data_IF_484383155312
#
_entry.id   IF_484383155312
#
_cell.length_a   1.000
_cell.length_b   1.000
_cell.length_c   1.000
_cell.angle_alpha   90.00
_cell.angle_beta   90.00
_cell.angle_gamma   90.00
#
_symmetry.space_group_name_H-M   'P 1'
#
loop_
_entity.id
_entity.type
_entity.pdbx_description
1 polymer ?
#
# COMPACT_ATOMS: atom_id res chain seq x y z
N UNK A 1 47.79 -32.48 23.76
CA UNK A 1 48.66 -32.06 25.15
C UNK A 1 47.53 -32.53 26.36
N UNK A 2 48.21 -33.94 26.50
CA UNK A 2 47.23 -34.84 27.90
C UNK A 2 47.18 -34.01 29.35
N UNK A 3 46.24 -33.84 30.24
CA UNK A 3 45.67 -34.18 31.76
C UNK A 3 44.43 -33.92 31.61
N UNK A 4 44.01 -34.77 32.29
CA UNK A 4 43.14 -35.46 33.59
C UNK A 4 43.97 -35.07 34.95
N UNK A 5 43.07 -34.36 36.19
CA UNK A 5 42.82 -35.08 37.05
C UNK A 5 41.70 -35.29 37.77
N UNK A 6 41.57 -36.66 38.57
CA UNK A 6 40.31 -36.55 39.22
C UNK A 6 40.15 -36.43 40.59
N UNK A 7 38.98 -35.97 40.78
CA UNK A 7 38.04 -36.49 42.38
C UNK A 7 38.34 -35.86 43.35
N UNK A 8 37.43 -35.54 44.49
CA UNK A 8 36.42 -35.58 45.67
C UNK A 8 35.42 -36.01 45.98
N UNK A 9 34.99 -36.77 46.36
CA UNK A 9 33.24 -37.06 47.11
C UNK A 9 33.00 -36.40 48.39
N UNK A 10 32.11 -36.13 49.07
CA UNK A 10 31.67 -36.04 50.23
C UNK A 10 30.18 -35.84 50.25
N UNK A 11 30.33 -37.33 50.79
CA UNK A 11 29.03 -37.60 51.66
C UNK A 11 28.18 -37.05 52.22
N UNK A 12 26.90 -37.35 52.15
CA UNK A 12 25.87 -36.74 53.32
C UNK A 12 24.80 -37.45 53.24
N UNK A 13 24.35 -38.10 54.47
CA UNK A 13 23.53 -39.21 54.25
C UNK A 13 22.08 -38.36 54.97
N UNK A 14 21.07 -38.43 54.18
CA UNK A 14 19.68 -37.75 54.59
C UNK A 14 18.43 -38.59 54.36
N UNK A 15 17.71 -38.99 55.33
CA UNK A 15 16.44 -39.89 55.89
C UNK A 15 15.38 -39.78 54.43
N UNK A 16 14.73 -41.13 54.49
CA UNK A 16 14.03 -41.32 53.39
C UNK A 16 12.61 -40.97 54.09
N UNK A 17 12.41 -39.08 53.47
CA UNK A 17 10.62 -39.33 53.45
C UNK A 17 10.45 -40.24 52.35
N UNK A 18 8.63 -40.76 53.37
CA UNK A 18 7.93 -41.70 52.57
C UNK A 18 6.80 -40.59 52.44
N UNK A 19 6.90 -40.48 51.41
CA UNK A 19 5.49 -38.94 50.66
C UNK A 19 4.38 -40.51 50.17
N UNK A 20 3.55 -40.72 51.42
CA UNK A 20 2.68 -41.52 51.08
C UNK A 20 1.25 -41.24 49.53
N UNK A 21 1.64 -40.90 48.68
CA UNK A 21 0.55 -41.45 47.68
C UNK A 21 -0.91 -40.94 47.90
N UNK A 22 -1.88 -39.98 48.38
CA UNK A 22 -3.25 -40.09 48.33
C UNK A 22 -3.65 -40.34 46.49
N UNK A 23 -3.65 -41.28 46.18
CA UNK A 23 -4.72 -40.73 45.25
C UNK A 23 -6.42 -40.29 44.89
N UNK A 24 -5.93 -39.11 45.29
CA UNK A 24 -7.21 -38.52 45.18
C UNK A 24 -7.20 -38.16 43.22
N UNK A 25 -8.69 -39.27 42.82
CA UNK A 25 -8.74 -39.04 41.63
C UNK A 25 -8.93 -37.38 40.89
N UNK A 26 -9.06 -36.33 40.85
CA UNK A 26 -9.63 -35.45 40.70
C UNK A 26 -10.10 -35.36 39.13
N UNK A 27 -11.39 -35.31 39.46
CA UNK A 27 -11.93 -34.99 38.38
C UNK A 27 -11.47 -33.56 37.38
N UNK A 28 -11.20 -33.85 36.37
CA UNK A 28 -10.51 -32.30 35.26
C UNK A 28 -12.11 -31.84 35.14
N UNK A 29 -11.58 -30.46 35.15
CA UNK A 29 -13.01 -29.71 34.69
C UNK A 29 -13.22 -29.79 33.34
N UNK A 30 -14.28 -29.81 32.31
CA UNK A 30 -14.63 -29.77 31.52
C UNK A 30 -14.07 -28.28 30.51
N UNK A 31 -12.96 -29.16 29.45
CA UNK A 31 -12.01 -28.03 28.93
C UNK A 31 -13.15 -26.73 28.02
N UNK A 32 -13.06 -25.72 28.32
CA UNK A 32 -13.75 -24.33 27.57
C UNK A 32 -12.67 -24.02 26.23
N UNK A 33 -12.54 -25.20 25.77
CA UNK A 33 -11.44 -24.65 24.43
C UNK A 33 -12.12 -24.32 23.36
N UNK A 34 -13.73 -24.47 23.25
CA UNK A 34 -14.12 -24.19 21.66
C UNK A 34 -14.80 -23.21 21.27
N UNK A 35 -14.99 -22.14 22.51
CA UNK A 35 -16.06 -21.03 22.25
C UNK A 35 -14.28 -19.66 21.80
N UNK A 36 -13.45 -19.66 22.71
CA UNK A 36 -12.16 -18.57 22.47
C UNK A 36 -11.77 -18.60 21.44
N UNK A 37 -11.47 -19.66 20.94
CA UNK A 37 -10.55 -20.15 20.05
C UNK A 37 -11.32 -19.31 18.38
N UNK A 38 -12.51 -19.44 18.19
CA UNK A 38 -13.46 -18.99 16.68
C UNK A 38 -13.29 -17.77 16.96
N UNK A 39 -13.68 -16.91 18.25
CA UNK A 39 -13.82 -16.00 18.23
C UNK A 39 -12.33 -14.97 18.29
N UNK A 40 -11.21 -15.72 19.16
CA UNK A 40 -9.88 -15.22 18.97
C UNK A 40 -9.43 -14.98 17.37
N UNK A 41 -9.49 -16.25 16.38
CA UNK A 41 -9.25 -16.15 15.00
C UNK A 41 -9.92 -14.64 14.40
N UNK A 42 -10.79 -14.74 14.45
CA UNK A 42 -12.04 -13.63 14.21
C UNK A 42 -11.34 -12.45 14.22
N UNK A 43 -11.39 -12.03 15.67
CA UNK A 43 -10.32 -10.46 15.77
C UNK A 43 -8.88 -10.32 15.05
N UNK A 44 -7.73 -11.63 15.33
CA UNK A 44 -6.90 -11.47 14.60
C UNK A 44 -6.84 -11.37 12.63
N UNK A 45 -8.17 -12.42 11.93
CA UNK A 45 -8.21 -11.65 10.77
C UNK A 45 -8.74 -10.36 10.78
N UNK A 46 -9.34 -9.88 11.22
CA UNK A 46 -10.52 -8.51 11.29
C UNK A 46 -8.95 -7.42 11.36
N UNK A 47 -8.18 -7.50 12.62
CA UNK A 47 -6.85 -7.16 12.44
C UNK A 47 -5.81 -6.82 11.11
N UNK A 48 -5.65 -8.22 10.51
CA UNK A 48 -5.07 -8.84 9.25
C UNK A 48 -5.85 -7.90 8.10
N UNK A 49 -6.82 -8.18 8.06
CA UNK A 49 -7.41 -7.43 6.60
C UNK A 49 -7.55 -6.04 6.66
N UNK A 50 -7.72 -4.97 7.89
CA UNK A 50 -7.38 -3.79 8.30
C UNK A 50 -6.29 -3.52 8.11
N UNK A 51 -5.38 -3.97 8.65
CA UNK A 51 -3.59 -3.84 8.08
C UNK A 51 -3.58 -3.82 6.63
N UNK A 52 -4.03 -4.83 5.98
CA UNK A 52 -4.08 -4.33 4.43
C UNK A 52 -4.71 -3.55 3.61
N UNK A 53 -5.86 -3.05 4.35
CA UNK A 53 -6.36 -1.78 3.91
C UNK A 53 -5.74 -0.51 4.37
N UNK A 54 -4.68 -0.29 4.89
CA UNK A 54 -4.40 0.98 5.64
C UNK A 54 -3.68 1.65 4.08
N UNK A 55 -4.19 2.93 5.03
CA UNK A 55 -3.37 4.20 3.69
C UNK A 55 -4.23 3.79 2.03
N UNK A 56 -5.23 3.56 1.89
CA UNK A 56 -6.26 3.41 0.96
C UNK A 56 -5.82 4.57 -0.50
N UNK A 57 -5.69 4.52 -1.43
CA UNK A 57 -5.30 5.25 -2.07
C UNK A 57 -7.04 6.28 -2.35
N UNK A 58 -6.76 7.61 -2.94
CA UNK A 58 -7.93 8.44 -3.00
C UNK A 58 -9.17 7.74 -3.69
N UNK A 59 -9.98 8.33 -3.94
CA UNK A 59 -11.46 7.33 -5.27
C UNK A 59 -10.65 6.91 -6.36
N UNK A 60 -11.24 5.90 -6.63
CA UNK A 60 -10.19 5.56 -8.10
C UNK A 60 -11.21 6.12 -9.13
N UNK A 61 -10.70 5.38 -10.24
CA UNK A 61 -11.10 5.22 -11.73
C UNK A 61 -12.08 4.04 -12.03
N UNK A 62 -13.40 4.25 -12.84
CA UNK A 62 -13.87 2.84 -13.04
C UNK A 62 -12.67 2.03 -13.68
N UNK A 63 -13.14 1.20 -14.34
CA UNK A 63 -12.25 0.20 -15.39
C UNK A 63 -12.65 0.35 -16.69
N UNK A 64 -13.90 0.81 -17.12
CA UNK A 64 -13.63 1.17 -18.32
C UNK A 64 -13.17 2.57 -18.62
N UNK A 65 -12.53 3.37 -17.94
CA UNK A 65 -11.90 4.45 -18.20
C UNK A 65 -9.97 4.28 -18.41
N UNK A 66 -10.02 2.98 -18.05
CA UNK A 66 -8.54 2.23 -17.92
C UNK A 66 -8.09 3.16 -19.50
N UNK A 67 -7.00 3.36 -20.12
CA UNK A 67 -6.01 3.28 -21.23
C UNK A 67 -6.30 1.99 -21.80
N UNK A 68 -6.46 1.80 -23.06
CA UNK A 68 -6.82 0.46 -23.70
C UNK A 68 -7.36 -0.19 -22.78
N UNK A 69 -8.71 -0.24 -22.60
CA UNK A 69 -9.41 -1.24 -21.52
C UNK A 69 -9.63 -2.75 -21.98
N UNK A 70 -9.73 -3.23 -23.23
CA UNK A 70 -9.53 -4.07 -23.60
C UNK A 70 -8.19 -4.98 -23.71
N UNK A 71 -7.22 -4.26 -23.26
CA UNK A 71 -6.05 -4.70 -23.44
C UNK A 71 -5.89 -6.08 -21.64
N UNK A 72 -4.89 -6.85 -21.85
CA UNK A 72 -4.26 -7.94 -21.31
C UNK A 72 -4.07 -7.36 -19.56
N UNK A 73 -3.64 -5.99 -19.94
CA UNK A 73 -2.63 -5.56 -18.94
C UNK A 73 -4.07 -4.62 -18.04
N UNK A 74 -4.69 -3.95 -18.80
CA UNK A 74 -6.09 -3.90 -18.34
C UNK A 74 -6.84 -4.59 -17.42
N UNK A 75 -7.26 -5.61 -18.46
CA UNK A 75 -8.27 -6.68 -17.49
C UNK A 75 -7.48 -7.71 -16.61
N UNK A 76 -6.27 -7.08 -16.41
CA UNK A 76 -5.70 -8.10 -15.29
C UNK A 76 -5.63 -6.67 -13.97
N UNK A 77 -5.07 -5.91 -14.21
CA UNK A 77 -5.38 -4.51 -12.92
C UNK A 77 -6.83 -4.72 -12.78
N UNK A 78 -7.80 -4.50 -13.67
CA UNK A 78 -9.12 -4.85 -13.21
C UNK A 78 -9.21 -5.95 -11.83
N UNK A 79 -9.19 -6.76 -12.60
CA UNK A 79 -9.34 -8.45 -11.97
C UNK A 79 -8.55 -8.12 -10.73
N UNK A 80 -7.27 -8.29 -10.20
CA UNK A 80 -6.79 -8.14 -9.21
C UNK A 80 -6.88 -6.78 -8.41
N UNK A 81 -6.58 -5.79 -8.53
CA UNK A 81 -6.85 -4.57 -8.04
C UNK A 81 -7.89 -3.82 -7.84
N UNK A 82 -9.46 -4.29 -7.91
CA UNK A 82 -10.69 -4.12 -7.57
C UNK A 82 -10.86 -4.75 -6.44
N UNK A 83 -10.57 -5.90 -6.29
CA UNK A 83 -10.77 -7.38 -5.13
C UNK A 83 -10.96 -6.08 -3.50
N UNK A 84 -9.71 -5.36 -3.50
CA UNK A 84 -9.74 -4.99 -2.21
C UNK A 84 -9.77 -3.46 -1.23
N UNK A 85 -10.03 -2.03 -3.10
CA UNK A 85 -10.14 -1.15 -2.95
C UNK A 85 -10.87 -0.56 -4.09
N UNK A 86 -11.09 0.62 -4.30
CA UNK A 86 -11.16 1.21 -5.63
C UNK A 86 -9.82 1.63 -6.62
N UNK A 87 -10.14 0.98 -7.95
CA UNK A 87 -9.00 0.88 -9.49
C UNK A 87 -8.25 2.36 -9.19
N UNK A 88 -6.94 2.31 -8.72
CA UNK A 88 -6.34 3.61 -8.97
C UNK A 88 -6.16 3.78 -10.12
N UNK A 89 -5.69 5.11 -10.65
CA UNK A 89 -5.89 5.27 -12.18
C UNK A 89 -3.66 4.99 -12.39
N UNK A 90 -3.57 4.68 -13.62
CA UNK A 90 -1.93 4.27 -14.30
C UNK A 90 -1.32 5.46 -13.99
N UNK A 91 -2.04 7.12 -14.11
CA UNK A 91 -1.45 7.94 -14.05
C UNK A 91 -1.57 9.03 -12.66
N UNK A 92 -1.60 7.69 -11.60
CA UNK A 92 -1.41 8.23 -10.08
C UNK A 92 0.11 7.95 -9.72
N UNK A 93 0.52 7.26 -10.27
CA UNK A 93 2.13 7.01 -10.33
C UNK A 93 2.85 7.21 -11.41
N UNK A 94 4.01 7.50 -11.23
CA UNK A 94 5.13 7.82 -12.70
C UNK A 94 6.03 6.16 -13.05
N UNK A 95 6.08 6.24 -14.04
CA UNK A 95 6.88 4.91 -14.55
C UNK A 95 7.83 4.23 -13.52
N UNK A 96 8.68 5.08 -12.67
CA UNK A 96 9.34 4.99 -11.93
C UNK A 96 8.95 4.38 -10.56
N UNK A 97 7.95 5.48 -10.24
CA UNK A 97 7.37 4.54 -8.82
C UNK A 97 6.44 3.52 -8.64
N UNK A 98 5.69 3.01 -10.03
CA UNK A 98 4.85 1.92 -10.12
C UNK A 98 5.63 0.68 -9.36
N UNK A 99 6.81 0.53 -9.94
CA UNK A 99 7.68 -0.86 -9.35
C UNK A 99 7.22 -1.15 -7.86
N UNK A 100 7.55 -0.37 -7.10
CA UNK A 100 7.09 0.16 -5.99
C UNK A 100 6.33 -0.25 -5.24
N UNK A 101 5.30 0.44 -6.38
CA UNK A 101 3.91 0.64 -5.42
C UNK A 101 2.91 -1.24 -5.76
N UNK A 102 3.34 -1.85 -7.21
CA UNK A 102 2.79 -3.09 -7.12
C UNK A 102 3.62 -3.93 -6.01
N UNK A 103 5.04 -3.79 -5.50
CA UNK A 103 5.43 -4.57 -4.66
C UNK A 103 4.59 -4.58 -3.65
N UNK A 104 4.85 -3.33 -2.53
CA UNK A 104 3.70 -3.23 -1.48
C UNK A 104 2.47 -3.63 -2.10
N UNK A 105 1.49 -3.77 -2.93
CA UNK A 105 0.57 -4.62 -3.14
C UNK A 105 0.34 -6.11 -3.10
N UNK A 106 1.64 -6.59 -4.16
CA UNK A 106 1.61 -8.00 -4.03
C UNK A 106 2.08 -8.47 -2.65
N UNK A 107 2.90 -8.39 -1.88
CA UNK A 107 3.38 -8.19 -0.47
C UNK A 107 1.91 -7.89 0.66
N UNK A 108 0.83 -7.35 0.09
CA UNK A 108 -0.16 -6.63 1.16
C UNK A 108 -1.11 -8.70 0.32
N UNK A 109 -1.04 -8.77 -0.37
CA UNK A 109 -2.26 -9.92 -1.59
C UNK A 109 -2.02 -11.12 -0.78
N UNK A 110 -0.35 -11.46 -0.89
CA UNK A 110 0.05 -12.46 -0.33
C UNK A 110 0.12 -12.56 0.82
N UNK A 111 -0.42 -12.34 1.91
CA UNK A 111 -0.50 -12.02 3.19
C UNK A 111 -1.68 -12.58 3.49
N UNK A 112 -2.90 -11.93 2.58
CA UNK A 112 -3.87 -12.11 2.90
C UNK A 112 -4.67 -13.60 2.99
N UNK A 113 -5.14 -14.24 4.78
CA UNK A 113 -5.20 -15.33 4.56
C UNK A 113 -7.15 -16.03 3.29
N UNK A 114 -6.05 -17.15 3.04
CA UNK A 114 -7.12 -17.38 1.91
C UNK A 114 -8.94 -17.37 2.00
N UNK A 115 -8.63 -17.56 3.30
CA UNK A 115 -10.80 -17.11 3.66
C UNK A 115 -11.20 -16.24 2.72
N UNK A 116 -10.05 -15.13 2.83
CA UNK A 116 -10.62 -14.13 2.23
C UNK A 116 -10.94 -13.71 1.02
N UNK A 117 -10.51 -15.08 -0.08
CA UNK A 117 -11.06 -15.18 -1.47
C UNK A 117 -10.20 -14.15 -2.43
N UNK A 118 -9.35 -13.29 -2.18
CA UNK A 118 -8.32 -12.19 -2.98
C UNK A 118 -7.74 -13.32 -3.91
N UNK A 119 -7.96 -12.78 -5.27
CA UNK A 119 -7.24 -13.55 -6.29
C UNK A 119 -5.78 -12.87 -6.16
N UNK A 120 -5.06 -14.10 -6.30
CA UNK A 120 -3.40 -13.64 -6.14
C UNK A 120 -2.81 -14.21 -7.61
N UNK A 121 -2.08 -12.90 -8.58
CA UNK A 121 -1.67 -13.07 -10.22
C UNK A 121 -0.48 -13.82 -9.40
N UNK A 122 -0.60 -14.78 -11.12
CA UNK A 122 1.14 -15.48 -11.01
C UNK A 122 2.24 -14.64 -11.39
N UNK A 123 3.08 -15.56 -11.58
CA UNK A 123 4.57 -14.14 -11.85
C UNK A 123 4.75 -13.56 -12.88
N UNK A 124 3.66 -14.19 -14.01
CA UNK A 124 3.66 -13.81 -15.70
C UNK A 124 2.64 -12.88 -15.79
N UNK A 125 1.58 -13.22 -14.69
CA UNK A 125 0.35 -11.94 -15.41
C UNK A 125 0.86 -10.60 -14.19
N UNK A 126 1.77 -10.32 -13.09
CA UNK A 126 2.04 -9.19 -12.46
C UNK A 126 3.36 -8.97 -13.63
N UNK A 127 4.14 -8.97 -14.39
CA UNK A 127 4.61 -8.60 -15.49
C UNK A 127 4.03 -8.35 -16.64
N UNK A 128 2.93 -9.06 -16.63
CA UNK A 128 1.81 -8.07 -17.62
C UNK A 128 1.10 -6.81 -16.82
N UNK A 129 0.74 -6.83 -16.14
CA UNK A 129 0.10 -5.79 -14.95
C UNK A 129 1.46 -4.55 -14.89
N UNK A 130 2.89 -4.98 -14.63
CA UNK A 130 3.57 -4.21 -14.71
C UNK A 130 3.86 -3.08 -15.79
N UNK A 131 4.41 -3.81 -16.86
CA UNK A 131 3.77 -3.51 -17.98
C UNK A 131 2.95 -2.20 -18.57
N UNK A 132 2.29 -2.75 -18.13
CA UNK A 132 0.82 -1.83 -18.64
C UNK A 132 0.75 -0.39 -18.08
N UNK A 133 1.08 -0.80 -16.20
CA UNK A 133 0.90 0.52 -15.54
C UNK A 133 2.52 1.25 -16.06
N UNK A 134 3.33 0.96 -16.67
CA UNK A 134 4.39 1.38 -16.78
C UNK A 134 4.42 2.65 -17.90
N UNK A 135 3.58 1.59 -19.66
CA UNK A 135 3.14 2.02 -20.09
C UNK A 135 2.45 3.33 -19.99
N UNK A 136 1.01 3.27 -19.32
CA UNK A 136 0.30 4.39 -18.89
C UNK A 136 0.32 5.09 -17.99
N UNK A 137 1.40 5.55 -17.41
CA UNK A 137 2.60 6.00 -16.28
C UNK A 137 1.95 7.31 -16.29
N UNK A 138 1.89 8.10 -15.18
CA UNK A 138 1.85 9.58 -15.06
C UNK A 138 3.35 10.56 -16.12
N UNK A 139 3.08 11.16 -16.89
CA UNK A 139 3.88 11.93 -17.30
C UNK A 139 4.45 12.95 -16.24
N UNK A 140 6.22 12.82 -16.11
CA UNK A 140 6.39 13.38 -15.09
C UNK A 140 7.54 14.48 -15.84
N UNK A 141 7.68 15.53 -14.90
CA UNK A 141 8.40 16.30 -15.22
C UNK A 141 10.08 16.26 -15.43
N UNK A 142 10.70 15.99 -17.01
CA UNK A 142 12.01 15.81 -16.86
C UNK A 142 13.07 17.12 -17.41
N UNK A 143 12.29 17.98 -17.76
CA UNK A 143 12.92 18.91 -17.88
C UNK A 143 13.07 20.29 -16.55
N UNK A 144 13.60 21.28 -17.00
CA UNK A 144 13.26 22.52 -15.90
C UNK A 144 12.09 22.95 -16.27
N UNK A 145 11.08 23.18 -15.71
CA UNK A 145 9.95 23.13 -15.43
C UNK A 145 10.59 25.29 -16.00
N UNK A 146 9.11 25.65 -16.61
CA UNK A 146 9.70 26.56 -17.15
C UNK A 146 9.11 27.86 -15.89
N UNK A 147 10.15 28.76 -16.19
CA UNK A 147 10.09 29.72 -15.22
C UNK A 147 8.75 30.80 -15.06
N UNK A 148 8.38 31.45 -14.25
CA UNK A 148 7.13 32.04 -13.71
C UNK A 148 6.78 32.06 -12.52
N UNK A 149 5.32 33.05 -11.86
CA UNK A 149 4.84 32.98 -11.02
C UNK A 149 4.09 32.15 -11.10
N UNK A 150 4.12 30.79 -9.69
CA UNK A 150 3.36 29.98 -8.90
C UNK A 150 4.37 28.60 -9.41
N UNK A 151 5.58 28.86 -10.19
CA UNK A 151 6.12 27.54 -10.60
C UNK A 151 6.96 27.09 -8.81
N UNK A 152 7.08 27.70 -7.97
CA UNK A 152 7.32 27.06 -6.65
C UNK A 152 6.42 26.82 -5.57
N UNK A 153 5.41 27.02 -5.41
CA UNK A 153 3.54 26.68 -5.04
C UNK A 153 3.63 25.70 -5.59
N UNK A 154 3.72 25.39 -7.13
CA UNK A 154 3.22 23.97 -7.86
C UNK A 154 4.23 23.28 -7.55
N UNK A 155 5.70 23.53 -7.60
CA UNK A 155 6.52 22.27 -7.33
C UNK A 155 6.28 21.67 -5.75
N UNK A 156 6.47 22.81 -5.08
CA UNK A 156 6.05 22.51 -3.19
C UNK A 156 4.97 21.23 -2.98
N UNK A 157 3.51 22.04 -3.68
CA UNK A 157 2.18 21.09 -3.67
C UNK A 157 2.14 19.88 -3.70
N UNK A 158 2.56 20.13 -5.06
CA UNK A 158 2.37 18.67 -6.14
C UNK A 158 3.40 17.59 -5.77
N UNK A 159 4.55 18.45 -5.74
CA UNK A 159 5.47 16.87 -5.10
C UNK A 159 5.75 16.57 -3.58
N UNK A 160 4.31 16.73 -3.71
CA UNK A 160 4.43 16.34 -2.02
C UNK A 160 4.11 14.80 -1.88
N UNK A 161 3.13 14.08 -2.88
CA UNK A 161 2.79 13.17 -2.90
C UNK A 161 3.07 11.67 -3.50
N UNK A 162 3.75 12.51 -4.73
CA UNK A 162 4.18 11.43 -6.20
C UNK A 162 5.04 12.41 -6.73
N UNK A 163 5.85 11.80 -7.30
CA UNK A 163 6.64 12.73 -8.52
C UNK A 163 6.40 13.76 -9.48
N UNK A 164 6.65 14.70 -9.56
CA UNK A 164 6.29 16.34 -10.03
C UNK A 164 5.58 15.74 -11.44
N UNK A 165 4.42 16.42 -11.63
CA UNK A 165 3.57 15.29 -13.02
C UNK A 165 4.13 17.18 -14.14
N UNK A 166 4.41 16.79 -15.55
CA UNK A 166 4.27 17.37 -16.62
C UNK A 166 3.78 18.37 -16.66
N UNK A 167 3.44 19.54 -16.72
CA UNK A 167 2.64 20.49 -17.10
C UNK A 167 1.91 20.56 -18.58
N UNK A 168 2.68 19.54 -19.12
CA UNK A 168 2.11 19.44 -20.72
C UNK A 168 0.66 18.47 -20.63
N UNK A 169 1.07 17.38 -19.69
CA UNK A 169 0.36 16.37 -20.25
C UNK A 169 -1.31 16.84 -20.41
N UNK A 170 -1.81 17.91 -19.82
CA UNK A 170 -3.10 18.35 -19.93
C UNK A 170 -2.83 20.03 -20.39
N UNK A 171 -4.47 20.18 -21.58
CA UNK A 171 -4.78 20.89 -21.93
C UNK A 171 -4.27 22.50 -20.92
N UNK A 172 -4.07 23.51 -21.28
CA UNK A 172 -4.59 24.82 -20.57
C UNK A 172 -6.29 24.62 -20.25
N UNK A 173 -6.75 24.22 -20.87
CA UNK A 173 -8.41 24.34 -20.16
C UNK A 173 -8.69 23.15 -19.65
N UNK A 174 -8.17 22.12 -19.03
CA UNK A 174 -8.73 20.95 -18.72
C UNK A 174 -7.49 20.98 -16.92
N UNK A 175 -6.41 22.18 -16.90
CA UNK A 175 -5.55 22.13 -15.94
C UNK A 175 -6.12 22.62 -14.19
N UNK A 176 -7.54 23.59 -14.53
CA UNK A 176 -8.61 23.87 -13.47
C UNK A 176 -8.84 22.51 -12.83
N UNK A 177 -9.46 22.19 -13.69
CA UNK A 177 -10.20 20.51 -13.03
C UNK A 177 -9.50 19.40 -12.79
N UNK A 178 -7.98 19.68 -13.25
CA UNK A 178 -6.70 18.46 -12.49
C UNK A 178 -7.07 18.96 -11.63
N UNK A 179 -6.09 20.38 -11.15
CA UNK A 179 -6.03 20.82 -9.80
C UNK A 179 -7.42 20.78 -8.64
N UNK A 180 -8.40 20.95 -8.95
CA UNK A 180 -9.63 20.74 -8.46
C UNK A 180 -9.69 19.31 -7.57
N UNK A 181 -10.06 18.14 -8.45
CA UNK A 181 -9.66 16.94 -8.44
C UNK A 181 -8.70 17.01 -7.30
N UNK A 182 -7.01 17.17 -7.58
CA UNK A 182 -5.84 16.82 -7.01
C UNK A 182 -6.55 17.08 -5.24
N UNK A 183 -6.52 18.30 -5.46
CA UNK A 183 -7.33 19.48 -3.51
C UNK A 183 -8.45 18.35 -3.09
N UNK A 184 -9.31 18.08 -3.54
CA UNK A 184 -9.92 16.96 -3.00
C UNK A 184 -9.42 15.66 -2.60
N UNK A 185 -8.89 15.36 -3.29
CA UNK A 185 -7.96 14.11 -2.98
C UNK A 185 -6.84 14.22 -1.96
N UNK A 186 -6.40 15.60 -2.10
CA UNK A 186 -4.93 15.88 -0.89
C UNK A 186 -5.87 16.18 0.22
N UNK A 187 -7.20 16.84 1.10
CA UNK A 187 -8.12 16.88 1.95
C UNK A 187 -7.94 15.68 2.21
N UNK A 188 -8.86 14.97 1.33
CA UNK A 188 -9.38 13.47 1.95
C UNK A 188 -7.78 12.49 2.59
N UNK A 189 -6.81 12.49 1.72
CA UNK A 189 -5.83 11.74 2.60
C UNK A 189 -5.01 12.87 3.22
N UNK A 190 -4.97 14.26 3.63
CA UNK A 190 -4.06 15.21 4.63
C UNK A 190 -5.08 15.37 5.65
N UNK A 191 -6.36 15.45 5.16
CA UNK A 191 -7.52 16.55 6.17
C UNK A 191 -6.90 17.60 6.15
N UNK A 192 -6.67 18.57 5.50
CA UNK A 192 -6.47 19.80 5.43
C UNK A 192 -6.51 20.51 3.59
N UNK A 193 -6.75 21.56 3.34
CA UNK A 193 -7.03 21.96 2.15
C UNK A 193 -6.04 23.00 1.81
N UNK A 194 -4.98 22.60 0.66
CA UNK A 194 -4.58 24.34 0.43
C UNK A 194 -5.10 25.56 0.45
N UNK A 195 -4.60 26.30 0.64
CA UNK A 195 -5.42 28.30 0.62
C UNK A 195 -5.84 28.41 -0.70
N UNK A 196 -6.89 29.06 -0.77
CA UNK A 196 -7.57 29.08 -2.39
C UNK A 196 -6.30 30.01 -2.51
N UNK A 197 -5.38 31.34 -2.96
CA UNK A 197 -4.98 31.59 -3.55
C UNK A 197 -3.64 30.83 -3.76
N UNK A 198 -3.26 29.69 -3.38
CA UNK A 198 -2.05 28.75 -3.75
C UNK A 198 -2.75 28.03 -5.00
N UNK A 199 -3.87 27.37 -4.88
CA UNK A 199 -4.56 26.77 -5.96
C UNK A 199 -4.89 27.55 -7.13
N UNK A 200 -5.35 29.20 -6.82
CA UNK A 200 -5.28 30.15 -7.94
C UNK A 200 -3.81 30.21 -8.63
N UNK A 201 -3.09 30.56 -7.63
CA UNK A 201 -1.47 30.48 -8.46
C UNK A 201 -1.09 28.82 -9.02
N UNK A 202 -1.47 27.68 -8.74
CA UNK A 202 -0.49 26.59 -9.77
C UNK A 202 -2.01 26.52 -10.38
N UNK A 203 -3.51 26.91 -11.18
CA UNK A 203 -4.24 26.55 -11.74
C UNK A 203 -3.17 27.45 -12.91
N UNK A 204 -3.03 29.33 -12.63
CA UNK A 204 -2.85 30.33 -13.60
C UNK A 204 -1.27 29.63 -14.05
N UNK A 205 -0.04 29.06 -13.37
CA UNK A 205 1.30 28.38 -13.75
C UNK A 205 0.73 27.52 -14.82
N UNK A 206 -0.29 26.15 -14.41
CA UNK A 206 0.41 25.10 -15.58
C UNK A 206 -0.79 25.48 -16.37
N UNK A 207 -1.48 26.77 -16.59
CA UNK A 207 -2.33 26.82 -17.89
C UNK A 207 -1.10 27.55 -18.82
N UNK A 208 -0.48 27.85 -18.34
CA UNK A 208 1.09 29.27 -18.80
C UNK A 208 2.16 28.10 -19.34
N UNK A 209 2.20 27.12 -18.34
CA UNK A 209 3.63 26.22 -18.54
C UNK A 209 3.35 25.18 -19.81
N UNK A 210 1.76 24.71 -19.66
CA UNK A 210 1.55 23.60 -20.83
C UNK A 210 1.28 23.89 -22.46
N UNK A 211 1.48 25.70 -22.45
CA UNK A 211 2.11 26.15 -23.78
C UNK A 211 3.65 26.77 -24.22
N UNK A 212 4.38 26.10 -23.25
CA UNK A 212 5.96 27.13 -23.47
C UNK A 212 6.77 25.94 -23.84
N UNK A 213 6.24 24.56 -24.41
CA UNK A 213 6.41 23.50 -24.86
C UNK A 213 6.51 23.42 -26.34
N UNK A 214 5.95 24.23 -27.20
CA UNK A 214 5.52 23.72 -28.67
C UNK A 214 6.00 24.85 -29.39
N UNK A 215 7.48 24.97 -28.90
CA UNK A 215 8.67 25.69 -30.18
C UNK A 215 9.61 25.13 -30.29
#
# INVERSE_FOLDING_TARGET
>A
MMQSVRHALATSLGLPLVFVWLTGCAESPPSQEGAGRTEQVGVADDLLLASAKVALPPPGIGPADLPDPDSDGAQHVRQYCTACHALASPQSHSATDWPTVLRRMWLRIDRVPARFSVPVPTAAERVVMLRYLLDNALSVSRAELPSGPGRNVYTAMCGRCHELPDPRQHSRDDWPAVVIRMREHSVQMLGESPPQSEIQAVILYLERASRLGAT
#
